data_IF_963692925395
#
_entry.id   IF_963692925395
#
_cell.length_a   1.000
_cell.length_b   1.000
_cell.length_c   1.000
_cell.angle_alpha   90.00
_cell.angle_beta   90.00
_cell.angle_gamma   90.00
#
_symmetry.space_group_name_H-M   'P 1'
#
loop_
_entity.id
_entity.type
_entity.pdbx_description
1 polymer ?
#
# COMPACT_ATOMS: atom_id res chain seq x y z
N UNK A 1 -8.45 -2.45 7.13
CA UNK A 1 -8.70 -2.81 5.71
C UNK A 1 -8.89 -4.38 5.55
N UNK A 2 -7.61 -5.55 5.98
CA UNK A 2 -7.49 -6.89 5.40
C UNK A 2 -8.85 -7.52 5.79
N UNK A 3 -9.07 -7.12 7.51
CA UNK A 3 -10.56 -7.99 7.99
C UNK A 3 -11.90 -7.99 7.60
N UNK A 4 -11.92 -6.57 7.28
CA UNK A 4 -13.17 -6.15 6.22
C UNK A 4 -12.95 -6.90 5.48
N UNK A 5 -11.86 -7.06 4.28
CA UNK A 5 -11.92 -7.60 3.17
C UNK A 5 -12.45 -8.85 3.20
N UNK A 6 -11.86 -9.70 4.08
CA UNK A 6 -11.78 -11.33 5.08
C UNK A 6 -13.36 -11.53 5.28
N UNK A 7 -14.24 -10.68 6.48
CA UNK A 7 -15.52 -10.53 6.31
C UNK A 7 -16.28 -10.57 4.88
N UNK A 8 -15.74 -9.40 4.66
CA UNK A 8 -16.82 -9.96 2.92
C UNK A 8 -16.64 -10.87 2.37
N UNK A 9 -15.92 -12.23 2.44
CA UNK A 9 -15.49 -13.36 2.04
C UNK A 9 -16.37 -14.27 2.67
N UNK A 10 -16.70 -14.22 4.02
CA UNK A 10 -17.59 -14.85 5.34
C UNK A 10 -18.92 -13.99 4.94
N UNK A 11 -19.15 -13.36 4.41
CA UNK A 11 -20.56 -12.73 4.12
C UNK A 11 -20.48 -12.94 3.04
N UNK A 12 -20.08 -13.12 1.49
CA UNK A 12 -20.32 -14.34 0.79
C UNK A 12 -20.66 -15.55 0.64
N UNK A 13 -20.08 -16.25 1.48
CA UNK A 13 -20.20 -17.77 1.86
C UNK A 13 -21.45 -17.75 2.40
N UNK A 14 -21.83 -16.94 3.28
CA UNK A 14 -23.00 -17.18 4.47
C UNK A 14 -24.56 -16.70 3.31
N UNK A 15 -24.65 -15.66 3.21
CA UNK A 15 -25.82 -14.95 2.73
C UNK A 15 -25.98 -14.35 1.16
N UNK A 16 -24.71 -14.94 0.40
CA UNK A 16 -24.38 -14.95 -1.32
C UNK A 16 -24.10 -13.56 -1.24
N UNK A 17 -24.25 -12.27 -0.75
CA UNK A 17 -23.52 -11.23 -0.91
C UNK A 17 -22.35 -10.46 -0.08
N UNK A 18 -21.79 -9.78 -0.57
CA UNK A 18 -20.24 -9.15 -0.29
C UNK A 18 -20.31 -7.89 0.13
N UNK A 19 -20.78 -7.26 1.29
CA UNK A 19 -20.83 -6.23 0.85
C UNK A 19 -19.38 -5.16 1.35
N UNK A 20 -18.51 -5.61 1.04
CA UNK A 20 -16.93 -5.12 1.68
C UNK A 20 -16.10 -5.45 -0.10
N UNK A 21 -16.83 -4.99 -0.66
CA UNK A 21 -16.46 -4.83 -2.59
C UNK A 21 -16.13 -3.78 -2.74
N UNK A 22 -15.29 -3.16 -1.82
CA UNK A 22 -15.14 -1.97 -1.68
C UNK A 22 -13.65 -0.98 -2.76
N UNK A 23 -13.92 0.03 -2.77
CA UNK A 23 -12.70 0.15 -3.23
C UNK A 23 -11.71 1.26 -2.22
N UNK A 24 -10.70 1.20 -2.43
CA UNK A 24 -9.52 1.76 -1.65
C UNK A 24 -8.91 3.19 -2.03
N UNK A 25 -9.15 3.51 -0.57
CA UNK A 25 -9.05 5.22 -0.87
C UNK A 25 -8.06 5.71 0.54
N UNK A 26 -7.44 6.62 0.27
CA UNK A 26 -6.55 7.41 1.68
C UNK A 26 -6.96 8.85 1.67
N UNK A 27 -6.96 8.96 2.84
CA UNK A 27 -7.16 10.52 2.92
C UNK A 27 -6.81 10.87 4.79
N UNK A 28 -6.25 12.14 4.34
CA UNK A 28 -5.72 12.98 6.10
C UNK A 28 -6.63 13.04 6.99
N UNK A 29 -8.05 13.44 6.68
CA UNK A 29 -9.16 14.23 7.82
C UNK A 29 -8.74 15.31 8.23
N UNK A 30 -7.28 15.91 7.34
CA UNK A 30 -6.82 17.27 8.46
C UNK A 30 -8.15 18.45 8.58
N UNK A 31 -9.36 18.62 8.13
CA UNK A 31 -10.05 19.70 8.20
C UNK A 31 -9.31 20.73 7.82
N UNK A 32 -9.06 20.77 6.79
CA UNK A 32 -7.70 22.01 5.98
C UNK A 32 -7.80 22.27 4.71
N UNK A 33 -7.62 23.11 4.44
CA UNK A 33 -7.05 22.87 2.58
C UNK A 33 -6.21 22.61 2.23
N UNK A 34 -4.89 22.23 2.84
CA UNK A 34 -4.29 20.89 2.48
C UNK A 34 -3.45 19.82 3.36
N UNK A 35 -3.17 19.08 3.37
CA UNK A 35 -3.03 18.11 3.91
C UNK A 35 -1.36 17.89 4.69
N UNK A 36 -0.84 17.50 5.41
CA UNK A 36 0.56 17.77 5.89
C UNK A 36 1.18 15.95 5.14
N UNK A 37 1.07 15.67 3.96
CA UNK A 37 1.44 14.60 3.28
C UNK A 37 3.04 14.14 3.04
N UNK A 38 3.94 14.91 3.85
CA UNK A 38 5.44 14.90 3.79
C UNK A 38 5.71 14.60 5.43
N UNK A 39 6.88 13.93 5.58
CA UNK A 39 6.97 13.61 6.97
C UNK A 39 8.02 14.52 7.34
N UNK A 40 8.67 15.27 6.53
CA UNK A 40 9.65 16.15 7.21
C UNK A 40 8.86 17.31 7.46
N UNK A 41 7.74 18.06 6.32
CA UNK A 41 7.04 19.50 7.33
C UNK A 41 5.90 19.03 7.50
N UNK A 42 5.94 17.87 8.42
CA UNK A 42 4.35 17.61 9.28
C UNK A 42 3.62 18.61 9.85
N UNK A 43 2.45 18.67 9.59
CA UNK A 43 1.52 19.87 10.72
C UNK A 43 0.36 19.25 10.80
N UNK A 44 -0.31 19.71 12.48
CA UNK A 44 -1.03 19.31 12.72
C UNK A 44 -2.44 20.51 12.43
N UNK A 45 -3.61 19.80 12.41
CA UNK A 45 -4.57 20.97 11.70
C UNK A 45 -5.34 21.32 13.59
N UNK A 46 -4.50 20.72 14.67
CA UNK A 46 -4.62 21.71 15.91
C UNK A 46 -3.30 22.19 16.39
N UNK A 47 -3.60 22.47 17.85
CA UNK A 47 -2.78 23.82 18.30
C UNK A 47 -1.24 22.62 17.82
N UNK A 48 -0.31 23.32 16.49
CA UNK A 48 0.66 22.75 15.98
C UNK A 48 2.25 23.14 16.42
N UNK A 49 2.24 22.57 17.84
CA UNK A 49 3.71 22.70 18.77
C UNK A 49 4.10 21.27 18.50
N UNK A 50 5.54 21.21 18.49
CA UNK A 50 5.78 19.53 18.89
C UNK A 50 5.77 19.23 19.81
N UNK A 51 5.46 19.75 21.41
CA UNK A 51 4.73 19.57 22.53
C UNK A 51 3.30 18.82 22.42
N UNK A 52 2.37 20.00 21.41
CA UNK A 52 1.09 19.21 21.24
C UNK A 52 0.90 18.47 20.68
N UNK A 53 1.97 17.84 19.53
CA UNK A 53 1.90 16.91 18.84
C UNK A 53 2.36 15.70 19.60
N UNK A 54 2.97 15.77 20.56
CA UNK A 54 3.91 14.43 21.62
C UNK A 54 5.29 14.06 21.09
N UNK A 55 5.94 15.13 20.54
CA UNK A 55 7.14 14.77 19.94
C UNK A 55 7.86 15.79 20.29
N UNK A 56 8.42 16.43 21.83
CA UNK A 56 9.03 16.92 23.11
C UNK A 56 8.08 17.32 23.67
N UNK A 57 9.27 17.35 25.61
CA UNK A 57 8.64 17.57 26.49
C UNK A 57 8.52 18.73 26.41
N UNK A 58 7.54 19.70 27.50
CA UNK A 58 8.06 21.07 28.12
C UNK A 58 8.95 21.08 29.75
N UNK A 59 9.29 19.50 29.95
CA UNK A 59 9.98 19.07 30.93
C UNK A 59 11.26 20.18 30.86
N UNK A 60 12.23 21.00 31.27
CA UNK A 60 13.54 21.00 31.20
C UNK A 60 14.68 20.06 31.46
N UNK A 61 14.55 19.14 31.65
CA UNK A 61 15.05 17.66 32.17
C UNK A 61 14.99 17.39 30.29
N UNK A 62 16.22 16.83 29.87
CA UNK A 62 16.33 16.11 28.62
C UNK A 62 15.81 14.93 29.04
N UNK A 63 14.90 14.55 29.53
CA UNK A 63 14.41 13.01 30.02
C UNK A 63 13.00 12.93 30.15
N UNK A 64 12.63 11.70 28.99
CA UNK A 64 11.01 11.66 28.49
C UNK A 64 10.97 10.43 29.49
N UNK A 65 11.37 10.56 31.34
CA UNK A 65 10.92 9.84 32.23
C UNK A 65 9.54 10.74 32.78
N UNK A 66 8.51 9.54 33.01
CA UNK A 66 6.97 9.91 33.53
C UNK A 66 6.61 11.09 32.12
N UNK A 67 6.89 10.78 30.86
CA UNK A 67 6.08 11.36 29.80
C UNK A 67 5.32 10.61 29.47
N UNK A 68 3.76 11.28 29.20
CA UNK A 68 2.78 10.79 28.97
C UNK A 68 2.28 11.15 27.26
N UNK A 69 2.95 9.99 26.31
CA UNK A 69 2.90 10.08 24.73
C UNK A 69 1.26 10.08 24.40
N UNK A 70 0.58 11.20 24.00
CA UNK A 70 -0.36 11.79 23.69
C UNK A 70 -0.70 10.59 22.59
N UNK A 71 -1.80 9.83 22.48
CA UNK A 71 -2.71 9.42 20.86
C UNK A 71 -2.40 9.87 19.81
N UNK A 72 -2.51 10.88 19.79
CA UNK A 72 -1.80 11.92 18.59
C UNK A 72 -0.93 12.03 18.13
N UNK A 73 -0.07 11.64 18.57
CA UNK A 73 1.56 11.75 18.36
C UNK A 73 1.79 10.24 17.94
N UNK A 74 0.80 9.13 17.75
CA UNK A 74 0.87 8.09 16.92
C UNK A 74 0.47 8.64 15.26
N UNK A 75 -0.36 9.34 15.35
CA UNK A 75 -0.84 9.96 13.72
C UNK A 75 0.37 9.67 12.77
N UNK A 76 0.46 9.75 11.40
CA UNK A 76 1.28 9.99 10.22
C UNK A 76 0.62 11.55 9.81
N UNK A 77 1.06 11.49 8.40
CA UNK A 77 0.89 12.75 7.62
C UNK A 77 0.13 12.65 6.55
N UNK A 78 -0.74 11.29 7.19
CA UNK A 78 -2.12 11.01 6.43
C UNK A 78 -2.27 10.73 4.96
N UNK A 79 -3.18 9.74 4.51
CA UNK A 79 -2.79 9.59 2.97
C UNK A 79 -3.32 10.33 1.87
N UNK A 80 -3.33 9.89 0.60
CA UNK A 80 -3.72 10.35 -0.27
C UNK A 80 -4.82 9.51 -1.45
N UNK A 81 -5.41 9.49 -1.99
CA UNK A 81 -6.41 9.02 -2.98
C UNK A 81 -5.84 9.25 -4.45
N UNK A 82 -5.59 7.84 -5.26
CA UNK A 82 -5.34 7.98 -6.65
C UNK A 82 -6.94 6.76 -7.09
N UNK A 83 -6.79 7.58 -8.51
CA UNK A 83 -7.54 6.90 -9.40
C UNK A 83 -7.23 6.65 -10.79
N UNK A 84 -7.13 5.26 -11.45
CA UNK A 84 -7.25 5.51 -13.09
C UNK A 84 -8.38 5.49 -13.66
N UNK A 85 -8.39 6.84 -14.17
CA UNK A 85 -9.50 7.60 -15.39
C UNK A 85 -9.12 7.62 -16.37
N UNK A 86 -9.70 7.53 -17.56
CA UNK A 86 -9.73 7.88 -19.09
C UNK A 86 -9.04 9.15 -19.60
N UNK A 87 -10.04 10.36 -18.47
CA UNK A 87 -9.40 11.69 -18.31
C UNK A 87 -9.73 12.09 -17.27
N UNK A 88 -9.27 14.10 -17.22
CA UNK A 88 -9.42 14.58 -16.26
C UNK A 88 -10.65 15.32 -16.44
N UNK A 89 -11.69 14.43 -16.06
CA UNK A 89 -13.17 14.83 -16.26
C UNK A 89 -13.98 14.39 -14.98
N UNK A 90 -14.72 15.15 -14.35
CA UNK A 90 -15.59 14.62 -12.66
C UNK A 90 -16.09 13.50 -13.66
N UNK A 91 -17.00 13.37 -14.34
CA UNK A 91 -17.76 11.94 -15.38
C UNK A 91 -16.53 10.66 -15.11
N UNK A 92 -15.11 10.90 -15.87
CA UNK A 92 -14.55 9.84 -15.78
C UNK A 92 -14.19 9.88 -14.72
N UNK A 93 -13.67 10.61 -13.25
CA UNK A 93 -13.17 10.96 -12.06
C UNK A 93 -14.13 9.54 -11.32
N UNK A 94 -15.66 9.78 -11.65
CA UNK A 94 -16.91 9.49 -10.94
C UNK A 94 -16.68 7.90 -11.12
N UNK A 95 -16.62 7.90 -12.91
CA UNK A 95 -16.41 6.44 -13.33
C UNK A 95 -15.81 5.22 -12.57
N UNK A 96 -14.60 6.05 -12.46
CA UNK A 96 -13.31 5.11 -11.97
C UNK A 96 -12.98 4.76 -11.02
N UNK A 97 -13.97 5.72 -9.83
CA UNK A 97 -14.23 5.16 -8.38
C UNK A 97 -15.57 4.53 -8.42
N UNK A 98 -16.36 4.57 -9.29
CA UNK A 98 -17.61 3.59 -9.16
C UNK A 98 -17.51 1.97 -9.53
N UNK A 99 -16.20 1.95 -10.49
CA UNK A 99 -15.65 0.78 -10.66
C UNK A 99 -14.57 0.16 -9.97
N UNK A 100 -14.36 1.01 -9.17
CA UNK A 100 -13.27 0.67 -7.87
C UNK A 100 -12.12 0.69 -8.36
N UNK A 101 -11.56 1.66 -9.43
CA UNK A 101 -10.03 1.34 -9.91
C UNK A 101 -9.13 2.31 -9.08
N UNK A 102 -9.46 2.51 -7.92
CA UNK A 102 -8.66 3.20 -7.20
C UNK A 102 -7.42 2.72 -5.96
N UNK A 103 -6.78 3.69 -5.64
CA UNK A 103 -5.77 3.08 -4.58
C UNK A 103 -5.59 4.40 -3.70
N UNK A 104 -4.85 3.58 -2.66
CA UNK A 104 -4.56 4.51 -1.57
C UNK A 104 -3.01 4.96 -1.30
N UNK A 105 -2.48 5.70 -1.06
CA UNK A 105 -1.18 5.78 -0.41
C UNK A 105 -1.06 6.36 1.26
N UNK A 106 0.04 5.81 1.95
CA UNK A 106 0.22 6.53 3.20
C UNK A 106 0.88 8.16 3.34
N UNK A 107 0.71 8.43 1.81
CA UNK A 107 1.46 10.15 2.59
C UNK A 107 2.00 10.77 0.77
N UNK A 108 2.96 9.75 -0.02
CA UNK A 108 3.79 9.97 -0.63
C UNK A 108 2.98 9.49 -2.14
N UNK A 109 3.02 10.02 -3.58
CA UNK A 109 1.99 10.20 -4.75
C UNK A 109 2.82 8.88 -5.94
N UNK A 110 2.57 7.42 -4.89
CA UNK A 110 3.58 6.38 -5.16
C UNK A 110 1.96 6.07 -6.27
N UNK A 111 2.72 5.34 -7.65
CA UNK A 111 1.11 5.31 -8.41
C UNK A 111 1.33 3.47 -8.34
N UNK A 112 0.12 3.06 -7.83
CA UNK A 112 0.26 1.40 -8.11
C UNK A 112 -1.35 1.11 -9.25
N UNK A 113 -0.41 -0.17 -9.62
CA UNK A 113 -2.00 -0.64 -10.76
C UNK A 113 -1.90 -2.06 -11.29
N UNK A 114 -3.05 -2.82 -10.85
CA UNK A 114 -3.04 -4.18 -10.93
C UNK A 114 -3.77 -4.86 -11.79
N UNK A 115 -3.73 -5.79 -12.32
CA UNK A 115 -4.33 -6.73 -13.46
C UNK A 115 -4.55 -7.86 -13.19
N UNK A 116 -5.75 -8.44 -13.21
CA UNK A 116 -5.58 -10.23 -13.54
C UNK A 116 -6.29 -10.82 -14.13
N UNK A 117 -6.09 -11.97 -14.67
CA UNK A 117 -6.83 -12.78 -15.95
C UNK A 117 -5.94 -14.29 -16.07
N UNK A 118 -6.44 -14.92 -16.25
CA UNK A 118 -6.08 -16.32 -17.05
C UNK A 118 -5.74 -16.08 -18.44
N UNK A 119 -4.27 -16.93 -18.00
CA UNK A 119 -3.39 -16.98 -19.39
C UNK A 119 -3.02 -15.04 -19.59
N UNK A 120 -3.11 -14.43 -18.79
CA UNK A 120 -3.05 -13.04 -18.79
C UNK A 120 -1.22 -12.91 -19.19
N UNK A 121 -0.19 -13.55 -18.74
CA UNK A 121 1.03 -13.87 -18.72
C UNK A 121 1.26 -13.86 -20.13
N UNK A 122 0.47 -14.85 -20.96
CA UNK A 122 0.76 -14.91 -22.46
C UNK A 122 0.45 -14.03 -23.19
N UNK A 123 -1.03 -13.69 -22.75
CA UNK A 123 -0.67 -12.21 -23.44
C UNK A 123 -0.12 -10.76 -23.43
N UNK A 124 0.50 -10.78 -22.23
CA UNK A 124 1.26 -9.32 -21.95
C UNK A 124 2.88 -9.85 -22.30
N UNK A 125 3.62 -11.29 -22.91
CA UNK A 125 4.62 -11.52 -23.05
C UNK A 125 5.27 -10.47 -24.57
N UNK A 126 4.38 -10.42 -25.45
CA UNK A 126 4.92 -9.80 -26.65
C UNK A 126 4.14 -8.26 -26.77
N UNK A 127 3.65 -7.83 -25.66
CA UNK A 127 2.94 -6.87 -25.80
C UNK A 127 3.67 -5.44 -26.05
N UNK A 128 3.85 -4.45 -26.71
CA UNK A 128 4.41 -3.19 -27.01
C UNK A 128 3.77 -2.17 -25.80
N UNK A 129 2.57 -2.44 -25.47
CA UNK A 129 1.69 -1.98 -24.45
C UNK A 129 1.17 -2.81 -23.20
N UNK A 130 1.54 -3.55 -22.55
CA UNK A 130 1.42 -4.24 -21.66
C UNK A 130 -0.03 -3.72 -20.67
N UNK A 131 0.09 -2.37 -20.38
CA UNK A 131 -1.39 -1.80 -19.66
C UNK A 131 -2.46 -1.99 -20.88
N UNK A 132 -2.15 -1.79 -22.15
CA UNK A 132 -3.40 -1.78 -22.94
C UNK A 132 -3.85 -3.45 -23.25
N UNK A 133 -3.01 -3.93 -23.41
CA UNK A 133 -2.98 -5.18 -23.27
C UNK A 133 -3.82 -6.34 -21.80
N UNK A 134 -3.19 -5.69 -20.87
CA UNK A 134 -4.53 -6.13 -19.94
C UNK A 134 -5.55 -5.30 -19.37
N UNK A 135 -5.56 -3.98 -20.31
CA UNK A 135 -7.28 -3.79 -20.06
C UNK A 135 -8.17 -4.84 -21.18
N UNK A 136 -7.50 -5.22 -22.11
CA UNK A 136 -8.01 -6.00 -23.09
C UNK A 136 -8.20 -7.81 -22.45
N UNK A 137 -7.55 -7.92 -21.86
CA UNK A 137 -6.89 -9.46 -21.22
C UNK A 137 -7.37 -9.71 -19.82
N UNK A 138 -7.48 -8.96 -18.65
CA UNK A 138 -7.50 -9.39 -17.75
C UNK A 138 -9.06 -8.28 -17.31
N UNK A 139 -8.76 -8.08 -15.76
CA UNK A 139 -9.84 -7.23 -14.80
C UNK A 139 -9.08 -6.23 -14.22
N UNK A 140 -9.09 -5.04 -14.56
CA UNK A 140 -8.11 -4.09 -13.12
C UNK A 140 -9.09 -4.16 -11.68
N UNK A 141 -7.71 -3.77 -10.95
CA UNK A 141 -8.07 -3.33 -9.51
C UNK A 141 -9.55 -3.17 -9.39
N UNK A 142 -10.42 -3.52 -8.44
CA UNK A 142 -11.76 -3.14 -8.01
C UNK A 142 -12.74 -3.99 -8.72
N UNK A 143 -12.64 -4.56 -9.62
CA UNK A 143 -13.27 -5.86 -10.45
C UNK A 143 -13.32 -7.20 -10.17
N UNK A 144 -13.90 -8.27 -10.25
CA UNK A 144 -14.32 -9.38 -10.55
C UNK A 144 -13.55 -10.51 -11.64
N UNK A 145 -12.77 -11.29 -11.32
CA UNK A 145 -12.34 -12.34 -11.65
C UNK A 145 -13.24 -13.31 -12.64
N UNK A 146 -13.42 -13.87 -13.69
CA UNK A 146 -14.77 -14.64 -14.02
C UNK A 146 -14.29 -15.88 -13.21
N UNK A 147 -15.56 -16.81 -13.53
CA UNK A 147 -15.22 -18.21 -12.96
C UNK A 147 -15.38 -19.30 -14.11
N UNK A 148 -13.90 -18.78 -14.86
CA UNK A 148 -14.04 -19.33 -16.34
C UNK A 148 -12.92 -20.16 -16.12
N UNK A 149 -12.05 -20.54 -15.61
CA UNK A 149 -10.65 -21.38 -15.45
C UNK A 149 -10.49 -21.84 -14.29
N UNK A 150 -9.56 -23.40 -14.33
CA UNK A 150 -9.55 -24.20 -13.68
C UNK A 150 -8.01 -23.97 -12.90
N UNK A 151 -7.22 -23.08 -14.02
CA UNK A 151 -6.26 -22.32 -13.86
C UNK A 151 -5.87 -21.23 -12.65
N UNK A 152 -4.46 -21.33 -12.31
CA UNK A 152 -4.11 -19.59 -11.67
C UNK A 152 -4.25 -18.65 -12.23
N UNK A 153 -4.63 -17.34 -11.68
CA UNK A 153 -4.73 -16.59 -12.05
C UNK A 153 -3.30 -15.68 -12.62
N UNK A 154 -2.85 -14.97 -13.47
CA UNK A 154 -1.64 -14.14 -13.51
C UNK A 154 -2.46 -12.78 -13.34
N UNK A 155 -1.51 -12.05 -12.58
CA UNK A 155 -1.43 -10.69 -12.05
C UNK A 155 -0.50 -10.13 -12.30
N UNK A 156 -0.61 -8.87 -13.08
CA UNK A 156 0.25 -7.89 -13.72
C UNK A 156 0.10 -6.82 -12.59
N UNK A 157 1.10 -6.45 -11.79
CA UNK A 157 1.53 -5.50 -10.72
C UNK A 157 2.71 -4.82 -11.56
N UNK A 158 2.17 -3.27 -11.35
CA UNK A 158 3.06 -1.98 -11.51
C UNK A 158 3.33 -1.02 -10.16
N UNK A 159 4.17 -0.02 -10.10
CA UNK A 159 4.69 1.01 -9.11
C UNK A 159 5.44 1.95 -9.88
N UNK A 160 5.22 2.91 -9.77
CA UNK A 160 6.04 4.17 -10.07
C UNK A 160 6.22 4.44 -8.59
N UNK A 161 7.51 5.27 -8.45
CA UNK A 161 7.70 5.94 -6.83
C UNK A 161 7.33 7.66 -7.21
N UNK A 162 6.61 8.28 -6.04
CA UNK A 162 6.99 9.76 -5.97
C UNK A 162 8.05 10.17 -6.54
N UNK A 163 8.48 10.85 -7.25
CA UNK A 163 9.43 12.10 -7.61
C UNK A 163 10.42 12.55 -6.07
N UNK A 164 9.38 12.88 -5.58
CA UNK A 164 9.81 13.69 -4.58
C UNK A 164 9.56 13.01 -3.08
N UNK A 165 9.47 11.34 -2.99
CA UNK A 165 9.64 10.70 -1.90
C UNK A 165 10.98 9.50 -2.43
N UNK A 166 11.23 8.77 -1.52
CA UNK A 166 11.73 7.38 -1.20
C UNK A 166 11.80 6.21 -2.36
N UNK A 167 12.91 5.85 -2.87
CA UNK A 167 13.03 4.68 -3.82
C UNK A 167 11.74 3.47 -3.38
N UNK A 168 11.67 3.13 -4.56
CA UNK A 168 10.97 1.90 -3.73
C UNK A 168 11.38 0.52 -3.69
N UNK A 169 11.02 0.11 -2.81
CA UNK A 169 11.97 -1.36 -1.70
C UNK A 169 11.12 -2.82 -2.37
N UNK A 170 10.15 -2.85 -2.28
CA UNK A 170 9.25 -4.06 -3.12
C UNK A 170 7.99 -3.95 -3.33
N UNK A 171 7.45 -4.90 -4.48
CA UNK A 171 5.61 -5.19 -4.85
C UNK A 171 5.21 -6.24 -4.09
N UNK A 172 4.41 -6.18 -3.45
CA UNK A 172 4.15 -7.34 -2.51
C UNK A 172 2.33 -7.72 -3.65
N UNK A 173 2.01 -8.55 -3.50
CA UNK A 173 0.21 -9.15 -3.58
C UNK A 173 -0.24 -10.05 -2.09
N UNK A 174 -1.07 -9.24 -1.87
CA UNK A 174 -1.85 -9.66 -0.55
C UNK A 174 -2.83 -10.38 -1.39
N UNK A 175 -3.25 -11.64 -0.74
CA UNK A 175 -4.04 -12.76 -0.85
C UNK A 175 -4.82 -13.21 0.18
N UNK A 176 -6.24 -12.89 0.31
CA UNK A 176 -7.23 -13.92 1.07
C UNK A 176 -7.87 -14.26 0.63
N UNK A 177 -8.61 -15.49 1.37
CA UNK A 177 -9.41 -16.96 1.17
C UNK A 177 -10.40 -17.30 1.91
N UNK A 178 -10.94 -17.77 1.75
CA UNK A 178 -12.09 -18.98 2.23
C UNK A 178 -11.56 -20.89 2.41
N UNK A 179 -11.58 -20.85 3.33
CA UNK A 179 -10.99 -22.01 3.71
C UNK A 179 -11.71 -22.74 4.74
N UNK A 180 -12.39 -23.61 4.65
CA UNK A 180 -13.28 -24.37 6.08
C UNK A 180 -13.91 -23.34 6.68
N UNK A 181 -14.82 -22.76 5.69
CA UNK A 181 -15.78 -20.91 6.66
C UNK A 181 -14.94 -20.11 7.17
N UNK A 182 -13.69 -20.29 7.61
CA UNK A 182 -12.40 -19.94 7.72
C UNK A 182 -12.04 -18.42 6.41
N UNK A 183 -12.16 -17.69 7.02
CA UNK A 183 -10.93 -16.33 6.26
C UNK A 183 -9.57 -16.52 6.53
N UNK A 184 -8.41 -16.82 5.71
CA UNK A 184 -7.27 -16.99 5.43
C UNK A 184 -6.53 -15.77 4.77
N UNK A 185 -5.26 -15.38 5.18
CA UNK A 185 -4.17 -14.10 4.23
C UNK A 185 -2.95 -14.83 4.29
N UNK A 186 -2.73 -14.67 3.02
CA UNK A 186 -0.78 -14.37 2.95
C UNK A 186 -0.54 -13.36 2.03
N UNK A 187 0.28 -13.15 2.01
CA UNK A 187 1.46 -12.14 1.84
C UNK A 187 2.54 -12.98 0.77
N UNK A 188 2.44 -11.93 -0.49
CA UNK A 188 3.74 -12.76 -1.23
C UNK A 188 4.90 -11.37 -1.85
N UNK A 189 5.80 -11.20 -1.59
CA UNK A 189 6.43 -9.99 -2.47
C UNK A 189 7.07 -10.93 -3.82
N UNK A 190 6.52 -10.14 -4.49
CA UNK A 190 6.33 -10.39 -6.47
C UNK A 190 7.83 -9.65 -7.33
N UNK A 191 8.21 -8.89 -6.54
CA UNK A 191 9.21 -7.97 -6.80
C UNK A 191 10.09 -7.54 -5.80
N UNK A 192 11.28 -7.12 -6.12
CA UNK A 192 12.31 -6.82 -5.45
C UNK A 192 12.82 -5.71 -5.93
N UNK A 193 13.36 -4.89 -5.32
CA UNK A 193 14.35 -3.66 -5.98
C UNK A 193 15.94 -4.22 -5.79
N UNK A 194 17.38 -3.40 -6.59
CA UNK A 194 18.38 -3.93 -6.35
C UNK A 194 18.48 -5.03 -6.89
N UNK A 195 17.69 -5.80 -8.08
CA UNK A 195 18.43 -7.02 -8.56
C UNK A 195 18.29 -8.49 -7.24
N UNK A 196 17.44 -8.38 -6.16
CA UNK A 196 17.26 -9.18 -5.84
C UNK A 196 15.78 -9.95 -5.89
N UNK A 197 15.47 -11.07 -5.52
CA UNK A 197 14.25 -11.95 -5.52
C UNK A 197 13.70 -12.23 -4.41
N UNK A 198 11.96 -12.90 -4.61
CA UNK A 198 11.52 -13.36 -3.25
C UNK A 198 12.19 -14.71 -3.14
N UNK A 199 12.58 -15.13 -2.03
CA UNK A 199 12.68 -16.03 -1.50
C UNK A 199 11.76 -17.39 -1.89
N UNK A 200 12.02 -18.42 -2.42
CA UNK A 200 10.88 -19.27 -3.07
C UNK A 200 10.29 -19.99 -1.99
N UNK A 201 10.53 -20.31 -0.62
CA UNK A 201 9.77 -20.66 0.56
C UNK A 201 9.00 -19.82 1.50
N UNK A 202 9.58 -18.40 1.48
CA UNK A 202 9.04 -17.32 2.47
C UNK A 202 8.54 -16.48 1.59
N UNK A 203 8.48 -17.07 0.13
CA UNK A 203 8.18 -15.47 -0.64
C UNK A 203 8.00 -14.23 -0.31
N UNK A 204 9.38 -13.65 0.45
CA UNK A 204 9.76 -12.48 1.25
C UNK A 204 11.02 -12.03 0.59
N UNK A 205 10.94 -11.01 -0.21
CA UNK A 205 12.40 -10.01 -0.27
C UNK A 205 13.42 -9.91 0.88
N UNK A 206 15.06 -10.28 0.54
CA UNK A 206 15.25 -9.73 1.21
C UNK A 206 15.64 -8.39 1.60
N UNK A 207 16.09 -7.79 2.68
CA UNK A 207 16.86 -6.81 2.86
C UNK A 207 18.01 -5.77 2.26
N UNK A 208 17.79 -4.96 1.10
CA UNK A 208 18.15 -4.40 0.33
C UNK A 208 19.29 -3.55 0.54
N UNK A 209 19.29 -2.96 2.04
CA UNK A 209 20.78 -2.54 3.02
C UNK A 209 20.03 -1.13 3.07
N UNK A 210 19.18 -0.16 2.57
CA UNK A 210 18.73 1.02 2.81
C UNK A 210 18.21 1.29 4.19
N UNK A 211 19.10 2.44 4.84
CA UNK A 211 19.25 2.81 5.78
C UNK A 211 18.89 4.29 5.64
N UNK A 212 18.25 4.45 7.00
CA UNK A 212 18.30 5.95 7.54
C UNK A 212 19.00 6.43 8.85
N UNK A 213 20.03 7.91 7.86
CA UNK A 213 20.44 8.26 9.26
C UNK A 213 19.40 8.90 10.47
N UNK A 214 19.68 8.67 11.48
CA UNK A 214 19.10 9.52 12.52
C UNK A 214 19.39 10.35 12.93
N UNK A 215 20.81 10.69 12.63
CA UNK A 215 21.45 12.47 13.35
C UNK A 215 20.51 13.64 12.17
N UNK A 216 20.48 13.36 11.16
CA UNK A 216 20.21 14.03 9.53
C UNK A 216 18.81 14.03 9.17
N UNK A 217 18.84 12.39 9.59
CA UNK A 217 17.37 11.80 8.46
C UNK A 217 17.90 11.81 6.75
N UNK A 218 19.04 11.34 6.45
CA UNK A 218 19.66 11.34 5.12
C UNK A 218 19.07 10.17 4.72
N UNK A 219 19.24 9.69 3.41
CA UNK A 219 18.32 8.31 3.40
C UNK A 219 19.52 7.70 2.26
N UNK A 220 19.56 6.19 2.54
CA UNK A 220 19.98 5.41 1.19
C UNK A 220 20.05 5.73 0.05
N UNK A 221 20.41 6.77 -1.22
CA UNK A 221 20.29 7.16 -2.66
C UNK A 221 20.31 6.30 -3.67
N UNK A 222 21.32 5.07 -3.33
CA UNK A 222 22.16 4.27 -4.24
C UNK A 222 21.03 2.70 -4.44
N UNK A 223 19.99 2.49 -3.31
CA UNK A 223 19.12 1.22 -3.30
C UNK A 223 17.73 1.83 -3.36
N UNK A 224 17.03 0.96 -3.59
CA UNK A 224 15.30 1.36 -4.37
C UNK A 224 15.81 1.02 -5.85
N UNK A 225 14.35 1.23 -6.54
CA UNK A 225 13.93 1.28 -7.60
C UNK A 225 12.86 2.55 -7.83
N UNK A 226 13.34 3.34 -8.83
CA UNK A 226 11.44 4.33 -9.82
C UNK A 226 10.93 3.66 -10.12
N UNK A 227 10.49 2.26 -10.55
CA UNK A 227 9.49 1.68 -10.89
C UNK A 227 9.72 0.32 -10.30
N UNK A 228 8.93 -0.60 -10.38
CA UNK A 228 8.68 -2.19 -10.38
C UNK A 228 7.46 -2.89 -10.85
N UNK A 229 7.79 -3.62 -11.47
CA UNK A 229 7.02 -4.60 -12.44
C UNK A 229 6.96 -6.10 -11.77
N UNK A 230 6.10 -6.83 -11.77
CA UNK A 230 6.36 -8.20 -11.82
C UNK A 230 4.87 -8.64 -12.40
N UNK A 231 4.83 -9.69 -13.36
CA UNK A 231 3.65 -10.74 -13.82
C UNK A 231 3.76 -11.70 -12.88
N UNK A 232 2.34 -12.05 -11.91
CA UNK A 232 2.81 -13.18 -10.98
C UNK A 232 1.58 -13.94 -10.82
N UNK A 233 1.92 -15.53 -10.71
CA UNK A 233 0.90 -16.35 -10.65
C UNK A 233 0.52 -16.96 -9.41
N UNK A 234 -0.23 -17.62 -8.67
CA UNK A 234 -0.99 -17.84 -7.81
C UNK A 234 -0.07 -19.07 -7.65
N UNK A 235 0.74 -19.62 -6.55
CA UNK A 235 1.50 -20.79 -6.09
C UNK A 235 0.04 -21.66 -5.74
N UNK A 236 -0.55 -21.21 -5.22
CA UNK A 236 -1.91 -21.66 -4.09
C UNK A 236 -2.94 -21.42 -4.58
N UNK A 237 -3.64 -21.49 -5.59
CA UNK A 237 -5.16 -20.79 -6.53
C UNK A 237 -5.08 -22.32 -5.99
N UNK A 238 -6.86 -22.12 -5.42
CA UNK A 238 -7.86 -23.16 -5.74
C UNK A 238 -9.31 -22.41 -5.98
N UNK A 239 -9.21 -23.65 -7.43
CA UNK A 239 -10.59 -22.78 -8.07
C UNK A 239 -11.81 -23.07 -7.51
N UNK A 240 -11.82 -23.84 -6.21
CA UNK A 240 -13.24 -23.87 -5.52
C UNK A 240 -13.20 -23.19 -3.62
N UNK A 241 -12.50 -22.10 -3.89
CA UNK A 241 -12.06 -21.00 -2.88
C UNK A 241 -12.82 -19.62 -3.54
N UNK A 242 -13.66 -18.97 -2.90
CA UNK A 242 -13.59 -17.30 -2.99
C UNK A 242 -11.87 -16.94 -2.92
N UNK A 243 -11.85 -16.00 -3.21
CA UNK A 243 -10.64 -15.41 -2.65
C UNK A 243 -10.69 -13.72 -3.41
N UNK A 244 -9.52 -12.18 -2.44
CA UNK A 244 -9.26 -11.49 -2.90
C UNK A 244 -8.07 -11.55 -2.99
N UNK A 245 -7.14 -10.22 -3.91
CA UNK A 245 -5.72 -10.09 -4.18
C UNK A 245 -6.18 -8.98 -4.41
N UNK A 246 -4.96 -7.87 -3.82
CA UNK A 246 -4.70 -6.23 -3.97
C UNK A 246 -3.09 -6.60 -3.87
N UNK A 247 -2.61 -5.01 -4.53
CA UNK A 247 -1.14 -4.81 -4.78
C UNK A 247 -0.86 -4.23 -3.63
N UNK A 248 0.27 -4.23 -2.62
CA UNK A 248 0.99 -3.15 -1.59
C UNK A 248 2.37 -3.13 -2.39
N UNK A 249 2.87 -1.79 -2.24
CA UNK A 249 4.03 -0.92 -2.53
C UNK A 249 4.32 -0.56 -0.99
N UNK A 250 6.07 -1.08 -0.76
CA UNK A 250 6.65 0.06 0.11
C UNK A 250 8.11 0.27 -0.58
N UNK A 251 8.20 1.78 0.71
CA UNK A 251 9.27 2.39 -0.06
C UNK A 251 10.36 1.98 0.84
N UNK A 252 11.16 2.24 0.72
CA UNK A 252 12.59 2.71 1.50
C UNK A 252 12.12 3.14 2.89
N UNK A 253 12.49 2.81 3.84
CA UNK A 253 12.76 4.00 5.05
C UNK A 253 12.62 5.16 5.02
N UNK A 254 12.24 6.23 5.73
CA UNK A 254 12.48 7.45 5.93
C UNK A 254 12.33 7.69 7.47
N UNK A 255 12.85 9.09 7.70
CA UNK A 255 12.64 9.29 9.19
C UNK A 255 11.30 9.58 9.20
N UNK A 256 10.78 9.13 10.56
CA UNK A 256 9.12 9.89 11.03
C UNK A 256 9.48 11.39 11.03
N UNK A 257 8.05 11.92 10.95
CA UNK A 257 8.25 13.45 11.49
C UNK A 257 8.64 13.83 12.77
N UNK A 258 8.32 12.66 13.88
CA UNK A 258 8.56 12.87 15.12
C UNK A 258 10.14 13.17 15.60
N UNK A 259 10.96 12.21 14.72
CA UNK A 259 12.52 12.00 14.20
C UNK A 259 12.73 13.48 13.56
N UNK A 260 12.31 14.14 12.61
CA UNK A 260 12.45 15.74 11.90
C UNK A 260 12.03 16.39 13.11
N UNK A 261 11.24 16.35 14.18
CA UNK A 261 10.95 17.23 14.88
C UNK A 261 12.09 17.06 16.36
N UNK A 262 12.58 16.08 16.60
CA UNK A 262 13.40 16.23 17.73
C UNK A 262 14.46 16.79 17.05
N UNK A 263 15.51 16.92 15.81
CA UNK A 263 16.27 17.05 15.43
C UNK A 263 16.21 18.31 14.60
N UNK A 264 15.38 19.15 14.75
CA UNK A 264 15.12 20.62 14.88
C UNK A 264 15.27 21.24 16.01
N UNK A 265 14.72 20.91 16.97
CA UNK A 265 14.90 20.97 18.17
C UNK A 265 16.23 20.71 18.73
N UNK A 266 17.00 19.79 18.62
CA UNK A 266 18.36 19.62 18.91
C UNK A 266 18.06 18.72 20.56
N UNK A 267 16.91 17.86 20.14
CA UNK A 267 16.73 17.07 21.60
C UNK A 267 16.65 15.50 21.38
N UNK A 268 16.22 14.55 22.34
CA UNK A 268 16.78 13.15 21.97
C UNK A 268 14.85 12.88 21.62
N UNK A 269 14.96 12.00 20.41
CA UNK A 269 13.75 11.56 20.26
C UNK A 269 12.52 11.00 20.94
N UNK A 270 11.16 11.07 20.73
CA UNK A 270 10.44 10.72 21.84
C UNK A 270 10.38 8.94 21.48
N UNK A 271 11.15 8.35 22.53
CA UNK A 271 11.35 6.66 22.54
C UNK A 271 9.63 5.79 22.31
N UNK A 272 8.80 6.38 22.50
CA UNK A 272 7.29 5.87 22.49
C UNK A 272 7.15 5.43 20.97
N UNK A 273 7.78 6.60 20.13
CA UNK A 273 7.59 6.87 18.88
C UNK A 273 8.48 6.45 17.95
N UNK A 274 7.99 5.30 17.02
CA UNK A 274 9.49 4.92 16.08
C UNK A 274 9.99 6.19 15.23
N UNK A 275 11.47 5.82 14.94
CA UNK A 275 12.25 7.23 15.01
C UNK A 275 12.22 7.17 12.88
N UNK A 276 11.50 6.10 12.19
CA UNK A 276 11.84 5.69 10.95
C UNK A 276 9.96 5.19 10.62
N UNK A 277 9.39 5.50 9.31
CA UNK A 277 8.35 4.97 8.81
C UNK A 277 8.49 4.48 7.49
N UNK A 278 7.87 3.56 6.86
CA UNK A 278 8.12 3.01 5.74
C UNK A 278 6.80 3.13 5.34
N UNK A 279 6.66 4.29 4.04
CA UNK A 279 5.58 4.81 3.34
C UNK A 279 5.01 3.56 2.03
N UNK A 280 3.31 3.64 1.76
CA UNK A 280 3.24 2.75 1.38
C UNK A 280 1.97 3.01 0.12
N UNK A 281 1.57 2.07 -0.35
CA UNK A 281 0.46 2.10 -1.33
C UNK A 281 -0.35 0.96 -1.46
N UNK A 282 -1.24 0.64 -1.75
CA UNK A 282 -2.62 0.02 -1.43
C UNK A 282 -3.44 0.10 -2.63
N UNK A 283 -3.46 -0.87 -3.57
CA UNK A 283 -4.43 -0.49 -4.50
C UNK A 283 -6.01 -1.60 -4.62
N UNK A 284 -7.08 -1.10 -4.90
CA UNK A 284 -8.27 -1.80 -4.36
C UNK A 284 -8.20 -3.58 -4.95
N UNK A 285 -8.83 -4.47 -4.39
CA UNK A 285 -9.15 -5.81 -4.58
C UNK A 285 -9.32 -6.12 -5.87
N UNK A 286 -8.73 -7.05 -6.63
CA UNK A 286 -9.24 -7.85 -7.19
C UNK A 286 -9.90 -9.30 -6.59
N UNK A 287 -11.61 -9.93 -7.12
CA UNK A 287 -12.27 -10.59 -6.17
C UNK A 287 -12.49 -11.95 -7.28
N UNK A 288 -12.30 -13.20 -6.72
CA UNK A 288 -12.12 -14.36 -7.13
C UNK A 288 -13.52 -15.14 -6.73
N UNK A 289 -14.63 -15.49 -7.08
CA UNK A 289 -15.82 -16.35 -6.86
C UNK A 289 -15.90 -17.59 -7.72
N UNK A 290 -16.25 -18.43 -7.09
CA UNK A 290 -16.14 -20.07 -7.98
C UNK A 290 -17.38 -20.52 -8.49
N UNK A 291 -17.58 -20.62 -9.66
CA UNK A 291 -18.75 -21.44 -10.63
C UNK A 291 -19.66 -22.01 -9.74
N UNK A 292 -20.77 -22.14 -9.18
CA UNK A 292 -21.81 -22.76 -8.10
C UNK A 292 -22.57 -23.72 -8.87
#
# INVERSE_FOLDING_TARGET
MRDALKTGLEFEARIGVNPYRLGVVAASDSHVSGGSYEEDRYFSNRTNTPQARGSADTAEQGSWEGYWTPRVATHGTGGLAGVWAESNTRASIYDAMRRRESFGTSGPRIRVRMFAGFGLADALADADDRVAAAYRHGVPMGGMLPAEAEDAPDLLVQAMRDPLSGWLQRLQVVKGWLEDSEARERVFDVACSDGLAPDPDTHRCPDNGARVNLTDCSVTRDRGATALEAVWTDPSFDSGQRAFYYARVLENPSCRWSTWDALRLGIEPNPDLPATIQERAWGSSVWYTPAG
#
